data_IF_819601577482
#
_entry.id   IF_819601577482
#
_cell.length_a   1.000
_cell.length_b   1.000
_cell.length_c   1.000
_cell.angle_alpha   90.00
_cell.angle_beta   90.00
_cell.angle_gamma   90.00
#
_symmetry.space_group_name_H-M   'P 1'
#
loop_
_entity.id
_entity.type
_entity.pdbx_description
1 polymer ?
#
# COMPACT_ATOMS: atom_id res chain seq x y z
N UNK A 1 -0.65 6.41 17.76
CA UNK A 1 0.46 6.13 16.82
C UNK A 1 1.50 7.41 17.53
N UNK A 2 2.97 6.27 17.04
CA UNK A 2 4.10 7.27 17.24
C UNK A 2 4.32 7.57 15.81
N UNK A 3 3.91 7.19 14.44
CA UNK A 3 4.73 6.92 13.34
C UNK A 3 3.30 6.40 12.34
N UNK A 4 3.29 7.40 11.45
CA UNK A 4 2.28 7.15 10.57
C UNK A 4 3.13 7.10 9.35
N UNK A 5 2.68 5.97 8.59
CA UNK A 5 3.56 5.13 6.97
C UNK A 5 2.19 5.25 6.18
N UNK A 6 2.25 6.09 5.40
CA UNK A 6 1.19 5.83 3.84
C UNK A 6 1.77 5.67 2.86
N UNK A 7 1.56 4.92 2.15
CA UNK A 7 2.21 4.36 0.73
C UNK A 7 1.46 4.54 -0.63
N UNK A 8 2.15 5.64 -0.99
CA UNK A 8 1.23 5.69 -2.55
C UNK A 8 2.08 5.09 -3.30
N UNK A 9 0.75 4.63 -4.03
CA UNK A 9 1.48 3.42 -5.23
C UNK A 9 0.86 3.63 -6.20
N UNK A 10 1.44 3.74 -7.51
CA UNK A 10 1.22 3.39 -8.76
C UNK A 10 1.20 1.90 -9.48
N UNK A 11 -0.28 2.45 -9.35
CA UNK A 11 -1.36 1.01 -9.75
C UNK A 11 -1.43 1.02 -11.50
N UNK A 12 -1.12 2.14 -12.51
CA UNK A 12 -1.32 2.16 -13.41
C UNK A 12 -1.02 1.05 -14.74
N UNK A 13 -1.07 1.40 -16.03
CA UNK A 13 -1.42 -0.08 -16.83
C UNK A 13 0.08 0.20 -17.39
N UNK A 14 0.79 1.06 -17.39
CA UNK A 14 2.65 1.58 -18.00
C UNK A 14 2.90 0.60 -16.64
N UNK A 15 3.05 0.30 -15.28
CA UNK A 15 3.37 -0.59 -14.46
C UNK A 15 3.66 -1.77 -15.10
N UNK A 16 1.93 -2.46 -15.39
CA UNK A 16 1.80 -3.75 -15.98
C UNK A 16 2.41 -4.69 -14.14
N UNK A 17 1.29 -5.43 -14.51
CA UNK A 17 0.75 -6.65 -13.34
C UNK A 17 2.11 -7.47 -12.51
N UNK A 18 3.26 -7.94 -13.56
CA UNK A 18 4.45 -8.45 -13.37
C UNK A 18 5.79 -7.18 -12.27
N UNK A 19 5.64 -5.88 -12.85
CA UNK A 19 6.35 -4.79 -12.08
C UNK A 19 5.39 -4.59 -10.53
N UNK A 20 4.15 -4.34 -10.99
CA UNK A 20 3.44 -4.41 -9.52
C UNK A 20 3.80 -5.38 -8.40
N UNK A 21 3.96 -6.58 -8.61
CA UNK A 21 4.75 -8.05 -7.88
C UNK A 21 5.71 -7.58 -7.50
N UNK A 22 6.51 -6.45 -7.68
CA UNK A 22 7.85 -6.11 -6.85
C UNK A 22 7.48 -5.29 -6.00
N UNK A 23 6.59 -4.20 -6.34
CA UNK A 23 6.57 -2.93 -5.62
C UNK A 23 5.37 -3.53 -4.63
N UNK A 24 4.40 -4.41 -4.56
CA UNK A 24 4.40 -5.25 -3.55
C UNK A 24 4.71 -6.00 -2.61
N UNK A 25 5.99 -6.87 -3.39
CA UNK A 25 6.46 -7.03 -2.02
C UNK A 25 8.04 -6.49 -1.52
N UNK A 26 8.03 -5.27 -2.04
CA UNK A 26 8.96 -3.52 -1.24
C UNK A 26 8.01 -3.27 -0.11
N UNK A 27 6.69 -2.80 -0.53
CA UNK A 27 6.24 -2.48 0.53
C UNK A 27 6.08 -3.27 1.46
N UNK A 28 5.86 -4.54 1.30
CA UNK A 28 5.67 -5.78 1.74
C UNK A 28 6.69 -5.63 3.50
N UNK A 29 7.83 -5.94 2.46
CA UNK A 29 9.58 -6.00 3.16
C UNK A 29 9.35 -4.72 4.10
N UNK A 30 9.19 -3.99 3.49
CA UNK A 30 9.42 -2.29 4.29
C UNK A 30 8.62 -2.14 5.44
N UNK A 31 7.39 -2.35 5.24
CA UNK A 31 5.97 -2.42 6.56
C UNK A 31 6.51 -3.58 7.43
N UNK A 32 7.24 -4.23 6.74
CA UNK A 32 7.40 -5.64 7.56
C UNK A 32 8.52 -5.42 8.78
N UNK A 33 9.40 -4.41 8.01
CA UNK A 33 10.61 -3.56 8.92
C UNK A 33 9.55 -3.01 10.84
N UNK A 34 8.93 -2.58 10.17
CA UNK A 34 8.17 -1.37 11.72
C UNK A 34 7.42 -2.39 12.69
N UNK A 35 7.30 -2.19 14.07
CA UNK A 35 6.75 -2.04 14.92
C UNK A 35 4.97 -1.73 15.24
N UNK A 36 4.38 -2.39 14.68
CA UNK A 36 2.93 -2.16 14.01
C UNK A 36 1.53 -2.61 15.06
N UNK A 37 0.85 -1.31 15.63
CA UNK A 37 0.70 -1.21 16.81
C UNK A 37 -0.39 -0.20 16.99
N UNK A 38 -1.72 0.02 17.23
CA UNK A 38 -2.52 1.00 17.21
C UNK A 38 -1.77 2.26 18.06
N UNK A 39 -1.30 1.92 18.98
CA UNK A 39 0.08 3.19 19.76
C UNK A 39 1.40 3.44 19.66
N UNK A 40 1.65 2.92 18.23
CA UNK A 40 3.01 2.70 17.15
C UNK A 40 2.99 2.87 16.29
N UNK A 41 3.37 1.92 14.88
CA UNK A 41 3.68 2.54 13.91
C UNK A 41 2.16 1.88 13.16
N UNK A 42 1.54 3.10 12.59
CA UNK A 42 0.32 2.98 12.00
C UNK A 42 0.75 2.68 9.92
N UNK A 43 -0.21 2.08 9.40
CA UNK A 43 0.21 1.69 7.95
C UNK A 43 -1.40 1.93 7.03
N UNK A 44 -0.59 2.96 6.12
CA UNK A 44 -2.32 2.86 4.92
C UNK A 44 -1.91 2.99 3.51
N UNK A 45 -2.05 2.34 2.50
CA UNK A 45 -1.49 2.16 1.53
C UNK A 45 -2.46 2.42 0.49
N UNK A 46 -2.21 3.38 -0.34
CA UNK A 46 -3.60 4.16 -1.69
C UNK A 46 -2.75 3.94 -2.74
N UNK A 47 -3.45 3.16 -4.01
CA UNK A 47 -3.03 3.15 -5.14
C UNK A 47 -3.47 4.37 -6.30
N UNK A 48 -3.07 4.61 -6.90
CA UNK A 48 -3.22 5.80 -7.86
C UNK A 48 -2.67 5.14 -9.40
N UNK A 49 -4.00 5.98 -10.30
CA UNK A 49 -3.52 5.69 -11.42
C UNK A 49 -4.40 6.78 -12.31
N UNK A 50 -5.35 6.40 -12.66
CA UNK A 50 -6.76 7.24 -13.47
C UNK A 50 -7.44 8.36 -12.15
N UNK A 51 -7.44 7.65 -11.16
CA UNK A 51 -8.09 7.78 -10.05
C UNK A 51 -7.41 7.38 -8.79
N UNK A 52 -7.74 8.14 -7.46
CA UNK A 52 -7.19 7.20 -5.92
C UNK A 52 -7.96 6.30 -6.06
N UNK A 53 -7.67 4.91 -5.19
CA UNK A 53 -8.17 4.06 -4.76
C UNK A 53 -7.36 3.77 -3.10
N UNK A 54 -8.28 4.14 -2.03
CA UNK A 54 -7.97 3.86 -0.45
C UNK A 54 -7.97 2.24 -0.90
N UNK A 55 -6.60 1.39 -0.37
CA UNK A 55 -6.85 -0.19 -0.35
C UNK A 55 -7.20 -0.18 1.28
N UNK A 56 -6.43 0.62 2.06
CA UNK A 56 -7.01 0.86 3.49
C UNK A 56 -6.63 1.59 4.09
N UNK A 57 -7.01 2.05 5.01
CA UNK A 57 -6.25 3.77 6.08
C UNK A 57 -5.87 3.23 7.21
N UNK A 58 -5.30 3.78 8.05
CA UNK A 58 -3.96 3.90 9.44
C UNK A 58 -4.83 3.50 10.54
N UNK A 59 -6.42 3.28 10.33
CA UNK A 59 -7.30 3.02 11.52
C UNK A 59 -7.68 1.34 10.94
N UNK A 60 -7.32 0.94 10.05
CA UNK A 60 -8.23 -0.25 9.76
C UNK A 60 -7.73 -1.86 9.83
N UNK A 61 -5.53 -1.72 10.51
CA UNK A 61 -5.16 -2.77 10.72
C UNK A 61 -4.16 -2.33 12.01
N UNK A 62 -4.01 -2.89 12.53
CA UNK A 62 -3.23 -2.53 14.17
C UNK A 62 -2.15 -3.65 14.78
N UNK A 63 -2.07 -5.09 13.94
CA UNK A 63 -1.65 -5.87 14.14
C UNK A 63 -0.54 -6.46 12.58
N UNK A 64 0.83 -6.51 12.93
CA UNK A 64 1.55 -6.56 11.57
C UNK A 64 1.29 -7.78 10.71
N UNK A 65 0.66 -8.98 11.42
CA UNK A 65 0.40 -10.11 10.36
C UNK A 65 -0.67 -9.39 9.22
N UNK A 66 -1.51 -8.70 10.00
CA UNK A 66 -3.28 -8.47 9.15
C UNK A 66 -2.63 -7.23 8.10
N UNK A 67 -1.69 -6.02 8.69
CA UNK A 67 -0.83 -5.44 7.24
C UNK A 67 -0.26 -6.01 6.64
N UNK A 68 0.51 -6.99 6.60
CA UNK A 68 1.36 -7.59 6.16
C UNK A 68 0.63 -8.75 5.04
N UNK A 69 -0.30 -9.18 6.09
CA UNK A 69 -1.33 -10.04 4.86
C UNK A 69 -2.42 -9.32 3.70
N UNK A 70 -3.09 -8.06 4.14
CA UNK A 70 -4.09 -7.16 3.15
C UNK A 70 -2.66 -6.37 2.48
N UNK A 71 -1.19 -6.15 2.64
CA UNK A 71 -0.48 -5.97 1.74
C UNK A 71 0.00 -7.11 0.35
N UNK A 72 0.42 -8.20 0.76
CA UNK A 72 0.20 -9.36 0.16
C UNK A 72 -1.17 -9.39 -0.92
N UNK A 73 -2.22 -9.36 -0.47
CA UNK A 73 -3.36 -9.82 -0.90
C UNK A 73 -3.63 -8.51 -2.02
N UNK A 74 -3.25 -7.47 -2.01
CA UNK A 74 -3.23 -5.94 -2.46
C UNK A 74 -3.58 -6.38 -4.52
N UNK A 75 -4.77 -5.67 -4.92
CA UNK A 75 -5.49 -6.28 -6.20
C UNK A 75 -4.78 -5.02 -7.01
N UNK A 76 -4.25 -5.31 -8.21
CA UNK A 76 -3.41 -4.65 -8.89
C UNK A 76 -4.71 -3.31 -9.48
N UNK A 77 -4.52 -2.35 -9.41
CA UNK A 77 -5.42 -1.44 -10.10
C UNK A 77 -5.54 -0.75 -11.58
N UNK A 78 -5.00 -1.22 -12.31
CA UNK A 78 -5.27 -1.16 -13.67
C UNK A 78 -5.77 0.58 -13.84
N UNK A 79 -5.55 0.71 -15.56
CA UNK A 79 -6.21 2.15 -15.57
C UNK A 79 -4.85 2.85 -16.11
N UNK A 80 -5.61 4.28 -17.00
CA UNK A 80 -4.08 4.91 -17.42
C UNK A 80 -3.64 5.60 -16.08
N UNK A 81 -2.22 5.92 -16.84
CA UNK A 81 -1.72 6.82 -15.53
C UNK A 81 -1.77 8.26 -15.62
N UNK A 82 -2.83 9.02 -14.76
CA UNK A 82 -3.00 10.16 -14.74
C UNK A 82 -2.66 10.57 -13.27
N UNK A 83 -1.23 11.21 -13.50
CA UNK A 83 0.05 11.82 -12.01
C UNK A 83 -0.38 13.22 -12.68
N UNK A 84 -1.57 13.74 -12.32
CA UNK A 84 -1.97 15.03 -12.09
C UNK A 84 -2.17 15.84 -13.62
N UNK A 85 -3.52 15.96 -14.07
CA UNK A 85 -3.51 17.89 -14.21
C UNK A 85 -4.24 18.44 -13.23
#
# INVERSE_FOLDING_TARGET
AVTDLVFLVDGSWSVGRENFKFIRSFIWAMAGAFDIGEDKTRVAVVQYSSDTRTEFNLNQYYRRPDVLRAIKNLPYKGGNTMTGV
#
